data_IF_484611262475
#
_entry.id   IF_484611262475
#
_cell.length_a   1.000
_cell.length_b   1.000
_cell.length_c   1.000
_cell.angle_alpha   90.00
_cell.angle_beta   90.00
_cell.angle_gamma   90.00
#
_symmetry.space_group_name_H-M   'P 1'
#
loop_
_entity.id
_entity.type
_entity.pdbx_description
1 polymer ?
#
# COMPACT_ATOMS: atom_id res chain seq x y z
N UNK A 1 -21.00 30.82 -16.25
CA UNK A 1 -19.92 29.83 -15.60
C UNK A 1 -19.79 28.72 -16.88
N UNK A 2 -18.75 28.30 -17.17
CA UNK A 2 -18.53 27.54 -18.62
C UNK A 2 -18.06 26.33 -17.82
N UNK A 3 -19.30 25.20 -18.14
CA UNK A 3 -19.85 23.61 -17.65
C UNK A 3 -18.70 22.60 -17.65
N UNK A 4 -17.52 23.05 -18.78
CA UNK A 4 -16.53 22.09 -19.23
C UNK A 4 -15.56 22.24 -17.87
N UNK A 5 -15.02 23.43 -17.10
CA UNK A 5 -14.69 24.26 -16.09
C UNK A 5 -15.04 23.18 -14.35
N UNK A 6 -15.94 22.46 -14.44
CA UNK A 6 -17.03 21.60 -13.57
C UNK A 6 -16.68 20.50 -13.97
N UNK A 7 -16.08 19.93 -14.81
CA UNK A 7 -15.76 18.59 -15.60
C UNK A 7 -14.55 18.63 -15.40
N UNK A 8 -13.61 19.36 -15.37
CA UNK A 8 -12.41 19.04 -15.72
C UNK A 8 -11.06 19.33 -13.83
N UNK A 9 -12.34 19.97 -13.35
CA UNK A 9 -12.11 19.93 -11.42
C UNK A 9 -12.75 18.55 -11.17
N UNK A 10 -13.75 18.02 -11.73
CA UNK A 10 -14.08 16.73 -11.06
C UNK A 10 -13.00 15.36 -11.81
N UNK A 11 -12.53 15.51 -12.81
CA UNK A 11 -11.38 14.70 -13.65
C UNK A 11 -10.23 14.68 -12.98
N UNK A 12 -9.40 15.79 -11.92
CA UNK A 12 -8.74 16.27 -11.23
C UNK A 12 -8.66 15.63 -10.03
N UNK A 13 -9.97 16.04 -9.50
CA UNK A 13 -10.32 15.22 -8.08
C UNK A 13 -10.04 14.26 -7.92
N UNK A 14 -10.66 13.11 -9.10
CA UNK A 14 -10.41 11.39 -9.50
C UNK A 14 -8.61 11.32 -9.54
N UNK A 15 -8.39 11.92 -10.39
CA UNK A 15 -6.80 11.83 -10.40
C UNK A 15 -5.91 11.60 -8.83
N UNK A 16 -6.12 13.11 -8.75
CA UNK A 16 -5.14 13.22 -7.55
C UNK A 16 -6.08 12.02 -6.30
N UNK A 17 -7.18 11.67 -6.00
CA UNK A 17 -7.54 10.73 -5.54
C UNK A 17 -6.93 9.23 -5.79
N UNK A 18 -6.94 8.74 -6.64
CA UNK A 18 -6.31 7.80 -7.43
C UNK A 18 -4.89 7.56 -7.00
N UNK A 19 -3.81 8.71 -7.50
CA UNK A 19 -2.56 9.16 -7.19
C UNK A 19 -2.28 9.12 -5.33
N UNK A 20 -3.09 9.47 -4.33
CA UNK A 20 -2.90 9.23 -3.50
C UNK A 20 -3.17 8.02 -2.72
N UNK A 21 -4.00 7.16 -3.41
CA UNK A 21 -4.06 6.13 -3.15
C UNK A 21 -2.59 5.06 -3.59
N UNK A 22 -2.89 5.28 -4.37
CA UNK A 22 -1.43 4.78 -4.91
C UNK A 22 -0.18 4.91 -4.53
N UNK A 23 -0.40 6.45 -3.75
CA UNK A 23 1.40 6.46 -3.07
C UNK A 23 1.10 5.86 -1.78
N UNK A 24 -0.47 5.57 -1.16
CA UNK A 24 -0.42 5.13 0.39
C UNK A 24 -0.29 3.37 0.36
N UNK A 25 -0.76 2.69 -0.83
CA UNK A 25 -0.15 1.33 -1.07
C UNK A 25 1.29 0.98 -1.27
N UNK A 26 2.15 1.78 -2.07
CA UNK A 26 3.10 1.75 -2.23
C UNK A 26 4.47 2.19 -0.78
N UNK A 27 3.73 2.95 0.10
CA UNK A 27 4.16 3.15 1.49
C UNK A 27 3.94 1.40 2.46
N UNK A 28 2.69 1.51 2.51
CA UNK A 28 2.37 0.36 2.95
C UNK A 28 3.47 -1.17 2.23
N UNK A 29 3.64 -0.96 1.17
CA UNK A 29 4.10 -2.42 0.77
C UNK A 29 5.70 -1.84 1.01
N UNK A 30 6.36 -0.55 0.83
CA UNK A 30 8.04 -0.74 1.31
C UNK A 30 7.92 -0.51 2.90
N UNK A 31 7.02 -0.40 3.48
CA UNK A 31 7.08 -1.04 5.09
C UNK A 31 7.10 -2.71 5.22
N UNK A 32 5.92 -3.23 4.67
CA UNK A 32 5.89 -4.56 4.69
C UNK A 32 7.20 -5.39 4.21
N UNK A 33 8.29 -4.61 3.29
CA UNK A 33 9.12 -5.12 3.06
C UNK A 33 10.28 -4.79 3.86
N UNK A 34 10.51 -3.89 4.60
CA UNK A 34 11.33 -3.23 5.33
C UNK A 34 11.20 -4.25 6.69
N UNK A 35 9.99 -4.27 6.88
CA UNK A 35 9.91 -5.70 8.25
C UNK A 35 10.27 -7.03 7.87
N UNK A 36 10.46 -7.36 6.94
CA UNK A 36 10.95 -8.76 6.13
C UNK A 36 12.30 -8.59 6.37
N UNK A 37 12.53 -7.32 5.48
CA UNK A 37 14.32 -7.31 5.19
C UNK A 37 14.78 -7.31 6.93
N UNK A 38 14.38 -6.63 8.07
CA UNK A 38 14.68 -6.52 9.27
C UNK A 38 14.91 -7.90 9.98
N UNK A 39 14.49 -9.28 9.11
CA UNK A 39 14.32 -10.28 9.83
C UNK A 39 15.56 -10.93 10.13
N UNK A 40 16.08 -11.53 10.99
CA UNK A 40 17.43 -12.29 11.15
C UNK A 40 17.49 -12.96 9.86
N UNK A 41 18.59 -12.80 9.37
CA UNK A 41 19.01 -13.75 7.62
C UNK A 41 19.51 -15.52 8.19
N UNK A 42 19.74 -16.09 9.24
CA UNK A 42 19.60 -17.66 9.93
C UNK A 42 17.79 -17.91 9.31
N UNK A 43 16.74 -17.11 9.79
CA UNK A 43 15.72 -17.21 9.55
C UNK A 43 15.30 -17.14 7.98
N UNK A 44 15.64 -15.85 7.32
CA UNK A 44 15.39 -15.87 6.17
C UNK A 44 16.20 -16.07 4.77
N UNK A 45 17.25 -16.44 5.04
CA UNK A 45 18.06 -17.55 4.26
C UNK A 45 17.41 -18.75 3.66
N UNK A 46 16.73 -19.26 4.41
CA UNK A 46 16.31 -20.78 4.19
C UNK A 46 14.91 -20.74 3.33
N UNK A 47 14.19 -19.21 3.03
CA UNK A 47 13.07 -19.60 2.65
C UNK A 47 13.01 -19.21 1.25
N UNK A 48 12.45 -20.03 0.71
CA UNK A 48 12.60 -19.61 -1.50
C UNK A 48 11.53 -18.19 -1.28
N UNK A 49 12.53 -17.66 -2.55
CA UNK A 49 11.49 -16.23 -3.16
C UNK A 49 10.04 -16.09 -2.81
N UNK A 50 8.95 -17.58 -3.05
CA UNK A 50 7.73 -17.57 -3.19
C UNK A 50 7.13 -17.49 -1.89
N UNK A 51 8.33 -17.82 -0.88
CA UNK A 51 7.52 -17.75 0.82
C UNK A 51 8.22 -16.28 0.87
N UNK A 52 9.06 -15.83 0.55
CA UNK A 52 9.22 -14.50 0.54
C UNK A 52 7.99 -13.55 0.39
N UNK A 53 7.92 -13.30 -0.46
CA UNK A 53 6.51 -12.69 -1.47
C UNK A 53 5.70 -13.09 -0.48
N UNK A 54 5.05 -13.93 -0.49
CA UNK A 54 3.60 -14.61 0.15
C UNK A 54 4.18 -13.81 1.51
N UNK A 55 4.89 -13.42 2.13
CA UNK A 55 5.04 -13.46 3.62
C UNK A 55 4.83 -11.62 3.28
N UNK A 56 5.72 -10.83 2.40
CA UNK A 56 5.73 -9.74 2.20
C UNK A 56 3.78 -8.66 2.02
N UNK A 57 3.16 -9.80 0.77
CA UNK A 57 2.02 -9.82 0.21
C UNK A 57 1.08 -9.80 1.73
N UNK A 58 1.50 -10.85 2.42
CA UNK A 58 0.63 -10.79 3.67
C UNK A 58 0.68 -10.06 4.81
N UNK A 59 1.78 -9.43 5.26
CA UNK A 59 1.98 -8.34 5.94
C UNK A 59 1.43 -7.24 5.37
N UNK A 60 1.24 -6.74 4.14
CA UNK A 60 1.21 -5.97 3.31
C UNK A 60 -0.68 -5.73 3.97
N UNK A 61 -1.63 -7.18 3.34
CA UNK A 61 -3.20 -7.03 3.51
C UNK A 61 -3.75 -6.93 4.83
N UNK A 62 -2.16 -7.62 6.23
CA UNK A 62 -2.77 -7.11 7.53
C UNK A 62 -2.95 -6.07 7.85
N UNK A 63 -1.64 -5.06 7.47
CA UNK A 63 -1.30 -3.77 7.72
C UNK A 63 -2.08 -2.67 6.79
N UNK A 64 -3.23 -2.87 5.58
CA UNK A 64 -4.20 -2.51 5.64
C UNK A 64 -5.53 -2.66 6.07
N UNK A 65 -5.77 -3.78 6.44
CA UNK A 65 -7.02 -4.10 6.95
C UNK A 65 -6.81 -3.35 8.74
N UNK A 66 -4.91 -3.14 9.08
CA UNK A 66 -5.03 -2.58 10.77
C UNK A 66 -5.39 -0.71 10.20
N UNK A 67 -5.22 -0.80 9.30
CA UNK A 67 -5.44 0.63 9.29
C UNK A 67 -7.54 1.05 8.85
N UNK A 68 -7.56 0.32 8.11
CA UNK A 68 -9.14 0.38 7.84
C UNK A 68 -9.72 0.67 8.99
N UNK A 69 -9.49 -0.69 9.97
CA UNK A 69 -10.14 -0.86 11.25
C UNK A 69 -9.68 1.06 11.88
N UNK A 70 -8.52 1.73 11.99
CA UNK A 70 -8.57 2.20 12.59
C UNK A 70 -9.19 3.35 12.47
N UNK A 71 -9.28 3.76 11.04
CA UNK A 71 -10.41 5.28 10.72
C UNK A 71 -11.42 4.75 11.24
N UNK A 72 -12.12 3.42 11.12
CA UNK A 72 -13.52 3.13 11.83
C UNK A 72 -13.74 3.12 13.39
N UNK A 73 -12.93 3.14 14.17
CA UNK A 73 -12.48 3.47 16.36
C UNK A 73 -12.57 4.79 16.01
#
# INVERSE_FOLDING_TARGET
MNPYHELDAREERKQEEASWIDAKDAELSNVAFSVVDGLPKDITSQWSDSVFDMTIDGLYKELKNYQERRRMS
#
